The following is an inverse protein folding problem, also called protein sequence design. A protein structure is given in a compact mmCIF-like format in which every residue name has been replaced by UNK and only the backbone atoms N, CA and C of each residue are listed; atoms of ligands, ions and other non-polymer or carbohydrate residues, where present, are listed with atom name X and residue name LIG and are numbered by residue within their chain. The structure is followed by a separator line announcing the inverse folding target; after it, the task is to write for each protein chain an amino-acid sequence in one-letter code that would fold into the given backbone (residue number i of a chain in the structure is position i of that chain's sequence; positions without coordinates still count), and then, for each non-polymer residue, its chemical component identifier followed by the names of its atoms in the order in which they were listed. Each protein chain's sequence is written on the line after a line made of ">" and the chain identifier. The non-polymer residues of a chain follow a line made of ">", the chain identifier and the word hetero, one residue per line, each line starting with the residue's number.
data_IF_642191136478
#
_entry.id   IF_642191136478
#
_cell.length_a   1.000
_cell.length_b   1.000
_cell.length_c   1.000
_cell.angle_alpha   90.00
_cell.angle_beta   90.00
_cell.angle_gamma   90.00
#
_symmetry.space_group_name_H-M   'P 1'
#
loop_
_entity.id
_entity.type
_entity.pdbx_description
1 polymer ?
#
# COMPACT_ATOMS: atom_id res chain seq x y z
N UNK A 1 18.94 -4.59 9.10
CA UNK A 1 17.69 -4.41 7.97
C UNK A 1 17.51 -3.07 7.55
N UNK A 2 17.51 -1.82 8.23
CA UNK A 2 18.00 -0.36 7.66
C UNK A 2 19.01 -0.35 7.02
N UNK A 3 19.78 -0.19 7.13
CA UNK A 3 21.52 -0.24 6.48
C UNK A 3 20.92 -1.17 4.98
N UNK A 4 20.75 -1.86 4.80
CA UNK A 4 20.73 -2.78 3.29
C UNK A 4 19.25 -1.75 2.63
N UNK A 5 18.83 -1.25 3.34
CA UNK A 5 17.53 -0.68 2.53
C UNK A 5 18.32 0.77 2.05
N UNK A 6 18.85 1.53 2.85
CA UNK A 6 19.44 3.05 2.53
C UNK A 6 20.75 2.50 1.65
N UNK A 7 21.77 1.38 1.64
CA UNK A 7 22.14 1.30 0.70
C UNK A 7 21.51 1.06 -0.44
N UNK A 8 20.55 0.47 -0.85
CA UNK A 8 20.11 0.01 -2.45
C UNK A 8 19.31 1.43 -2.71
N UNK A 9 18.85 2.40 -1.94
CA UNK A 9 18.81 3.50 -2.89
C UNK A 9 19.61 4.28 -2.81
N UNK A 10 20.97 4.53 -2.54
CA UNK A 10 22.15 4.88 -2.70
C UNK A 10 22.31 5.58 -3.78
N UNK A 11 22.37 4.21 -5.00
CA UNK A 11 22.79 4.72 -6.81
C UNK A 11 21.61 5.26 -6.72
N UNK A 12 20.46 5.66 -6.52
CA UNK A 12 19.09 5.93 -7.50
C UNK A 12 19.24 7.54 -6.51
N UNK A 13 19.54 7.64 -5.33
CA UNK A 13 19.87 9.30 -4.47
C UNK A 13 20.76 9.78 -5.28
N UNK A 14 21.79 9.32 -5.36
CA UNK A 14 23.13 9.95 -5.42
C UNK A 14 23.06 10.05 -6.99
N UNK A 15 22.48 9.24 -8.20
CA UNK A 15 21.92 9.62 -9.71
C UNK A 15 21.20 10.94 -9.57
N UNK A 16 20.09 10.94 -8.53
CA UNK A 16 19.21 12.36 -9.04
C UNK A 16 20.00 13.43 -7.99
N UNK A 17 20.16 13.38 -6.83
CA UNK A 17 21.36 14.48 -6.24
C UNK A 17 21.95 15.13 -7.52
N UNK A 18 23.22 14.25 -7.75
CA UNK A 18 24.30 15.08 -8.79
C UNK A 18 23.50 15.37 -9.87
N UNK A 19 22.36 15.20 -10.75
CA UNK A 19 21.44 15.71 -11.85
C UNK A 19 21.21 17.07 -11.34
N UNK A 20 20.63 17.34 -9.61
CA UNK A 20 20.18 18.66 -9.77
C UNK A 20 21.17 19.47 -9.25
N UNK A 21 22.48 18.86 -8.74
CA UNK A 21 23.01 19.63 -8.49
C UNK A 21 24.09 20.65 -9.44
N UNK A 22 24.05 19.68 -10.33
CA UNK A 22 24.62 20.48 -11.84
C UNK A 22 23.42 21.53 -12.13
N UNK A 23 22.34 21.95 -12.22
CA UNK A 23 21.31 22.81 -12.33
C UNK A 23 21.50 23.76 -11.10
N UNK A 24 21.81 23.73 -10.28
CA UNK A 24 22.46 24.68 -9.21
C UNK A 24 23.67 25.33 -9.50
N UNK A 25 24.72 24.72 -10.28
CA UNK A 25 25.80 26.08 -11.28
C UNK A 25 25.85 26.19 -12.10
N UNK A 26 25.11 26.03 -12.95
CA UNK A 26 25.53 26.25 -14.61
C UNK A 26 23.69 26.86 -14.87
N UNK A 27 23.88 28.13 -16.11
CA UNK A 27 22.59 28.31 -17.19
C UNK A 27 21.62 26.67 -17.25
N UNK A 28 20.50 26.72 -17.33
CA UNK A 28 19.63 25.68 -18.01
C UNK A 28 19.30 25.38 -18.92
N UNK A 29 20.16 23.99 -19.31
CA UNK A 29 20.81 23.57 -21.20
C UNK A 29 19.52 22.53 -20.78
N UNK A 30 18.78 22.81 -22.43
CA UNK A 30 17.97 21.87 -22.72
C UNK A 30 18.29 20.25 -22.91
N UNK A 31 19.64 20.11 -22.60
CA UNK A 31 20.01 18.79 -22.26
C UNK A 31 20.32 18.41 -21.10
N UNK A 32 20.24 19.49 -20.24
CA UNK A 32 20.43 19.21 -18.79
C UNK A 32 19.05 18.49 -18.21
N UNK A 33 17.67 19.82 -18.74
CA UNK A 33 16.46 19.35 -18.25
C UNK A 33 16.45 17.55 -18.76
N UNK A 34 16.57 17.05 -20.07
CA UNK A 34 16.29 15.83 -20.61
C UNK A 34 16.86 14.85 -20.02
N UNK A 35 18.34 15.24 -19.49
CA UNK A 35 18.83 14.36 -18.74
C UNK A 35 18.17 14.24 -17.44
N UNK A 36 17.82 15.36 -16.59
CA UNK A 36 16.79 14.82 -15.50
C UNK A 36 16.08 14.18 -15.82
N UNK A 37 14.86 14.67 -16.56
CA UNK A 37 14.09 13.80 -17.05
C UNK A 37 14.16 12.63 -16.77
N UNK A 38 15.05 12.12 -17.69
CA UNK A 38 15.44 10.24 -17.99
C UNK A 38 15.51 10.17 -16.71
N UNK A 39 16.31 10.97 -15.55
CA UNK A 39 16.53 10.16 -14.22
C UNK A 39 15.59 10.06 -13.38
N UNK A 40 14.48 10.89 -13.77
CA UNK A 40 12.99 10.67 -12.50
C UNK A 40 12.49 9.79 -13.20
N UNK A 41 12.63 9.28 -14.44
CA UNK A 41 11.99 8.09 -14.94
C UNK A 41 12.50 6.71 -14.48
N UNK A 42 13.80 7.00 -14.62
CA UNK A 42 14.47 5.52 -14.38
C UNK A 42 14.42 5.71 -13.04
N UNK A 43 13.98 6.27 -11.86
CA UNK A 43 13.69 6.32 -10.82
C UNK A 43 12.22 5.44 -10.57
N UNK A 44 11.38 5.04 -11.21
CA UNK A 44 10.16 5.09 -11.45
C UNK A 44 9.28 5.76 -10.67
N UNK A 45 9.83 7.14 -11.20
CA UNK A 45 8.73 8.25 -10.85
C UNK A 45 7.74 8.71 -11.97
N UNK A 46 6.28 8.58 -11.30
CA UNK A 46 5.37 8.53 -12.33
C UNK A 46 5.05 9.85 -13.53
N UNK A 47 4.98 9.66 -14.61
CA UNK A 47 4.73 10.37 -15.75
C UNK A 47 4.34 12.20 -15.62
N UNK A 48 3.55 11.90 -14.74
CA UNK A 48 2.96 13.62 -14.43
C UNK A 48 3.28 14.17 -13.75
N UNK A 49 4.55 13.49 -12.35
CA UNK A 49 4.94 13.52 -11.59
C UNK A 49 6.38 14.92 -12.18
N UNK A 50 7.04 13.89 -13.00
CA UNK A 50 8.16 14.07 -13.64
C UNK A 50 7.54 14.94 -14.42
N UNK A 51 6.72 15.64 -15.49
CA UNK A 51 6.49 16.63 -16.12
C UNK A 51 6.28 17.90 -15.18
N UNK A 52 5.26 18.22 -13.93
CA UNK A 52 5.11 19.07 -12.97
C UNK A 52 7.05 19.48 -12.66
N UNK A 53 7.52 18.11 -12.32
CA UNK A 53 8.70 18.94 -11.59
C UNK A 53 9.48 19.55 -12.75
N UNK A 54 9.92 19.22 -13.96
CA UNK A 54 10.55 19.61 -14.79
C UNK A 54 10.03 21.03 -15.22
N UNK A 55 8.47 21.19 -14.97
CA UNK A 55 7.68 22.16 -15.31
C UNK A 55 8.21 23.53 -14.06
N UNK A 56 8.46 23.41 -12.79
CA UNK A 56 8.84 23.74 -12.21
C UNK A 56 10.21 24.49 -12.13
N UNK A 57 11.23 23.59 -12.92
CA UNK A 57 12.35 23.65 -13.51
C UNK A 57 12.84 24.51 -14.54
N UNK A 58 12.04 24.87 -15.21
CA UNK A 58 11.82 25.69 -16.22
C UNK A 58 10.98 27.06 -15.70
N UNK A 59 10.72 27.31 -14.68
CA UNK A 59 9.77 28.23 -14.44
C UNK A 59 10.63 28.91 -13.15
N UNK A 60 11.52 28.54 -12.26
CA UNK A 60 12.18 29.39 -11.43
C UNK A 60 13.66 29.11 -11.79
N UNK A 61 14.35 30.26 -11.12
CA UNK A 61 16.11 30.47 -11.66
C UNK A 61 16.94 29.43 -10.74
N UNK A 62 18.15 29.33 -11.06
CA UNK A 62 18.97 28.83 -10.70
C UNK A 62 18.83 28.73 -8.85
N UNK A 63 18.55 27.78 -8.31
CA UNK A 63 18.88 28.05 -6.83
C UNK A 63 16.98 27.72 -6.41
N UNK A 64 16.52 28.49 -7.00
CA UNK A 64 15.19 28.33 -6.04
C UNK A 64 14.26 27.38 -6.51
N UNK A 65 14.49 26.74 -7.37
CA UNK A 65 13.78 25.44 -8.11
C UNK A 65 13.53 24.40 -7.16
N UNK A 66 14.65 24.30 -6.49
CA UNK A 66 14.91 22.97 -5.55
C UNK A 66 13.30 23.00 -3.88
N UNK A 67 13.28 24.64 -3.88
CA UNK A 67 12.33 24.68 -2.72
C UNK A 67 11.55 24.52 -3.39
N UNK A 68 11.09 24.67 -4.47
CA UNK A 68 9.51 24.51 -4.86
C UNK A 68 9.44 23.17 -5.49
N UNK A 69 10.12 22.59 -5.59
CA UNK A 69 9.96 20.67 -6.18
C UNK A 69 10.04 20.22 -4.71
N UNK A 70 10.86 20.53 -3.78
CA UNK A 70 10.53 19.60 -2.58
C UNK A 70 9.00 20.51 -1.98
N UNK A 71 8.58 21.41 -1.91
CA UNK A 71 7.21 21.31 -1.74
C UNK A 71 6.27 21.24 -2.71
N UNK A 72 6.60 21.17 -3.91
CA UNK A 72 5.61 20.18 -4.73
C UNK A 72 5.19 18.74 -4.54
N UNK A 73 6.75 18.14 -4.22
CA UNK A 73 6.75 16.43 -3.76
C UNK A 73 5.96 16.62 -2.14
N UNK A 74 6.28 17.37 -1.30
CA UNK A 74 5.50 17.05 -0.22
C UNK A 74 4.08 17.49 -0.38
N UNK A 75 2.91 18.08 -0.91
CA UNK A 75 2.19 18.34 -1.12
C UNK A 75 1.23 16.94 -1.84
N UNK A 76 2.55 16.28 -3.02
CA UNK A 76 1.77 15.15 -3.30
C UNK A 76 2.13 14.07 -2.49
N UNK A 77 2.46 13.94 -1.33
CA UNK A 77 2.51 13.20 -0.63
C UNK A 77 1.00 12.76 0.29
N UNK A 78 0.55 11.75 0.25
CA UNK A 78 -0.57 12.00 1.46
C UNK A 78 -0.41 12.13 2.74
N UNK A 79 -1.18 13.41 2.68
CA UNK A 79 -1.36 13.46 4.79
C UNK A 79 -0.95 12.27 5.49
N UNK A 80 -0.63 12.07 6.20
CA UNK A 80 0.26 11.07 6.64
C UNK A 80 -1.11 11.05 8.17
N UNK A 81 -1.97 10.43 7.78
CA UNK A 81 -2.90 10.06 8.73
C UNK A 81 -2.03 8.91 9.37
N UNK A 82 -2.20 8.39 10.81
CA UNK A 82 -1.24 7.90 11.56
C UNK A 82 -2.22 6.34 11.07
N UNK A 83 -1.69 5.33 10.07
CA UNK A 83 -2.70 4.12 9.69
C UNK A 83 -3.36 2.91 10.71
N UNK A 84 -2.32 3.11 11.81
CA UNK A 84 -2.74 2.70 12.94
C UNK A 84 -3.56 3.07 13.84
N UNK A 85 -4.31 4.15 13.48
CA UNK A 85 -4.89 4.62 14.56
C UNK A 85 -6.32 4.78 13.61
N UNK A 86 -7.66 3.84 13.89
CA UNK A 86 -8.49 3.89 13.16
C UNK A 86 -9.82 4.45 13.95
N UNK A 87 -10.04 5.87 13.79
CA UNK A 87 -11.23 6.24 14.99
C UNK A 87 -12.62 6.38 14.37
N UNK A 88 -12.57 5.37 13.12
CA UNK A 88 -13.87 5.07 12.39
C UNK A 88 -13.86 3.72 12.46
N UNK A 89 -15.09 3.15 12.76
CA UNK A 89 -15.26 1.48 12.83
C UNK A 89 -17.01 1.49 12.38
N UNK A 90 -17.37 0.02 11.98
CA UNK A 90 -16.07 -1.09 11.66
C UNK A 90 -14.88 -0.22 10.46
N UNK A 91 -14.40 -1.02 10.16
CA UNK A 91 -13.35 -1.02 9.69
C UNK A 91 -13.36 -2.13 8.48
N UNK A 92 -12.87 -2.26 7.24
CA UNK A 92 -12.26 -3.04 6.56
C UNK A 92 -10.68 -2.97 6.12
N UNK A 93 -9.46 -3.61 6.57
CA UNK A 93 -8.09 -3.54 6.23
C UNK A 93 -8.05 -4.53 5.22
N UNK A 94 -7.86 -4.16 4.06
CA UNK A 94 -7.18 -5.16 3.03
C UNK A 94 -5.93 -5.13 2.54
N UNK A 95 -5.23 -5.95 3.12
CA UNK A 95 -3.29 -5.82 3.16
C UNK A 95 -3.37 -6.40 1.80
N UNK A 96 -2.49 -5.57 0.74
CA UNK A 96 -2.03 -5.82 -0.66
C UNK A 96 -1.28 -5.85 -0.68
N UNK A 97 -0.42 -6.60 -2.08
CA UNK A 97 0.96 -6.22 -2.58
C UNK A 97 0.97 -7.68 -3.17
N UNK A 98 2.40 -7.42 -3.94
CA UNK A 98 2.98 -8.67 -4.59
C UNK A 98 3.41 -9.88 -3.62
N UNK A 99 3.56 -11.23 -4.47
CA UNK A 99 3.76 -12.29 -3.43
C UNK A 99 5.17 -12.18 -2.64
N UNK A 100 5.52 -12.48 -1.46
CA UNK A 100 6.98 -13.01 -1.02
C UNK A 100 6.81 -11.43 -0.21
N UNK A 101 6.31 -10.36 -0.23
CA UNK A 101 6.28 -8.69 0.57
C UNK A 101 5.78 -8.87 1.56
N UNK A 102 5.51 -9.87 2.11
CA UNK A 102 5.09 -10.60 3.81
C UNK A 102 3.64 -10.37 3.96
N UNK A 103 2.54 -10.20 3.14
CA UNK A 103 1.32 -9.57 3.28
C UNK A 103 0.39 -10.55 4.58
N UNK A 104 0.92 -11.96 4.28
CA UNK A 104 0.06 -12.93 5.71
C UNK A 104 0.82 -12.45 7.12
N UNK A 105 2.09 -12.25 7.26
CA UNK A 105 3.13 -11.75 8.32
C UNK A 105 2.78 -10.11 8.36
N UNK A 106 2.64 -9.59 7.81
CA UNK A 106 1.69 -7.73 7.85
C UNK A 106 0.09 -8.07 8.55
N UNK A 107 -0.93 -9.07 8.23
CA UNK A 107 -1.90 -8.88 8.31
C UNK A 107 -2.24 -9.69 10.15
N UNK A 108 -1.17 -10.78 10.58
CA UNK A 108 -1.36 -11.52 11.49
C UNK A 108 -0.47 -10.34 12.82
N UNK A 109 0.36 -9.71 12.24
CA UNK A 109 0.93 -8.41 13.48
C UNK A 109 0.14 -7.62 13.50
N UNK A 110 -0.87 -6.73 12.56
CA UNK A 110 -1.93 -5.77 12.54
C UNK A 110 -2.60 -6.53 13.36
N UNK A 111 -2.93 -7.77 13.16
CA UNK A 111 -4.64 -8.12 14.13
C UNK A 111 -3.86 -8.33 15.66
N UNK A 112 -2.91 -8.88 15.81
CA UNK A 112 -2.07 -8.65 17.29
C UNK A 112 -2.35 -7.25 17.56
N UNK A 113 -1.59 -6.20 16.78
CA UNK A 113 -1.29 -4.73 17.56
C UNK A 113 -3.10 -4.28 18.02
N UNK A 114 -4.15 -4.66 17.31
CA UNK A 114 -5.18 -3.77 17.29
C UNK A 114 -6.18 -4.70 17.73
N UNK A 115 -5.92 -5.96 18.57
CA UNK A 115 -6.35 -6.55 19.72
C UNK A 115 -5.64 -6.40 20.90
N UNK A 116 -4.75 -6.02 20.86
CA UNK A 116 -3.63 -5.64 22.13
C UNK A 116 -4.18 -4.04 22.56
N UNK A 117 -4.68 -3.41 21.25
CA UNK A 117 -5.30 -2.05 21.87
C UNK A 117 -6.66 -1.62 22.16
N UNK A 118 -7.39 -3.06 22.04
CA UNK A 118 -8.57 -2.99 22.74
C UNK A 118 -9.52 -3.81 21.51
N UNK A 119 -9.65 -3.27 20.68
CA UNK A 119 -10.33 -4.01 19.49
C UNK A 119 -10.70 -5.23 18.86
N UNK A 120 -12.32 -5.46 18.47
CA UNK A 120 -12.45 -6.65 18.41
C UNK A 120 -12.20 -6.57 16.94
N UNK A 121 -11.31 -8.33 16.47
CA UNK A 121 -10.56 -8.06 15.04
C UNK A 121 -11.07 -9.48 14.51
N UNK A 122 -11.45 -9.44 13.33
CA UNK A 122 -12.00 -10.75 12.51
C UNK A 122 -11.13 -10.40 11.37
N UNK A 123 -10.23 -11.53 11.03
CA UNK A 123 -9.24 -12.09 9.92
C UNK A 123 -10.06 -12.83 9.17
N UNK A 124 -9.58 -12.39 7.67
CA UNK A 124 -10.34 -12.77 6.50
C UNK A 124 -9.11 -13.85 5.87
N UNK A 125 -8.97 -15.03 5.77
CA UNK A 125 -8.16 -15.38 4.60
C UNK A 125 -9.00 -15.49 2.92
N UNK A 126 -8.86 -14.67 2.66
CA UNK A 126 -8.34 -14.32 1.09
C UNK A 126 -7.73 -14.67 0.34
N UNK A 127 -6.50 -14.96 0.35
CA UNK A 127 -5.63 -15.36 -0.25
C UNK A 127 -5.87 -17.44 -0.20
N UNK A 128 -6.91 -17.39 -1.25
CA UNK A 128 -7.37 -18.67 -1.66
C UNK A 128 -6.60 -19.83 -2.04
N UNK A 129 -5.59 -18.99 -2.72
CA UNK A 129 -5.06 -20.22 -4.12
C UNK A 129 -3.76 -20.77 -2.97
N UNK A 130 -3.34 -20.55 -2.09
CA UNK A 130 -2.03 -20.96 -1.36
C UNK A 130 -2.96 -21.48 0.04
N UNK A 131 -3.44 -22.30 -0.05
CA UNK A 131 -3.52 -23.49 1.39
C UNK A 131 -2.27 -23.06 2.20
N UNK A 132 -1.22 -23.16 2.07
CA UNK A 132 -0.16 -22.79 2.96
C UNK A 132 -0.47 -21.32 3.82
N UNK A 133 -1.00 -20.25 3.04
CA UNK A 133 -0.97 -19.33 3.83
C UNK A 133 -2.20 -19.13 4.43
N UNK A 134 -3.74 -19.92 4.28
CA UNK A 134 -4.51 -20.26 5.10
C UNK A 134 -4.18 -21.02 6.12
N UNK A 135 -3.37 -22.26 5.90
CA UNK A 135 -2.85 -22.97 7.32
C UNK A 135 -2.00 -21.88 8.28
N UNK A 136 -1.05 -20.98 7.65
CA UNK A 136 -0.50 -20.36 8.72
C UNK A 136 -1.21 -19.08 9.19
N UNK A 137 -2.16 -18.46 8.72
CA UNK A 137 -3.09 -17.68 9.05
C UNK A 137 -4.23 -18.08 10.54
N UNK A 138 -4.39 -19.42 9.93
CA UNK A 138 -4.94 -20.30 11.34
C UNK A 138 -4.08 -20.65 12.74
N UNK A 139 -2.61 -20.88 12.25
CA UNK A 139 -1.47 -20.17 13.75
C UNK A 139 -2.10 -19.32 14.29
N UNK A 140 -1.50 -18.04 13.64
CA UNK A 140 -1.42 -16.65 13.74
C UNK A 140 -3.02 -16.03 14.49
N UNK A 141 -4.02 -16.79 14.08
CA UNK A 141 -5.22 -16.18 14.30
C UNK A 141 -5.19 -16.61 16.06
N UNK A 142 -4.94 -18.29 16.39
CA UNK A 142 -4.97 -18.56 17.43
C UNK A 142 -3.89 -17.53 18.61
N UNK A 143 -2.71 -17.87 17.73
CA UNK A 143 -1.81 -16.89 18.84
C UNK A 143 -2.24 -15.64 19.15
N UNK A 144 -2.77 -14.68 18.18
CA UNK A 144 -3.27 -13.48 18.47
C UNK A 144 -4.66 -13.06 19.10
N UNK A 145 -5.90 -14.73 19.63
CA UNK A 145 -6.50 -14.69 20.34
C UNK A 145 -7.59 -13.60 19.64
N UNK A 146 -7.63 -13.78 17.70
CA UNK A 146 -8.75 -13.10 16.80
C UNK A 146 -9.37 -14.23 16.41
N UNK A 147 -10.39 -13.96 15.66
CA UNK A 147 -11.96 -14.89 14.82
C UNK A 147 -11.09 -15.07 13.55
N UNK A 148 -10.72 -15.96 13.13
CA UNK A 148 -10.11 -16.34 11.43
C UNK A 148 -11.65 -17.04 10.57
N UNK A 149 -11.85 -16.21 9.88
CA UNK A 149 -13.15 -16.79 8.54
C UNK A 149 -11.92 -17.02 7.36
N UNK A 150 -12.26 -18.21 6.97
CA UNK A 150 -11.88 -19.33 5.95
C UNK A 150 -12.56 -19.98 5.68
N UNK A 151 -12.69 -20.30 3.83
CA UNK A 151 -13.83 -20.86 3.55
C UNK A 151 -12.78 -22.46 2.45
N UNK A 152 -12.69 -23.57 2.99
CA UNK A 152 -11.82 -24.31 2.35
C UNK A 152 -12.68 -25.16 1.05
N UNK A 153 -13.83 -24.75 0.90
CA UNK A 153 -15.08 -25.55 -0.28
C UNK A 153 -15.13 -24.29 -1.24
N UNK A 154 -14.66 -22.80 -0.71
CA UNK A 154 -14.32 -21.80 -1.98
C UNK A 154 -12.90 -21.45 -2.04
N UNK A 155 -12.93 -21.44 -3.63
CA UNK A 155 -11.58 -21.07 -4.53
C UNK A 155 -11.55 -19.47 -4.73
N UNK A 156 -12.80 -18.75 -3.94
CA UNK A 156 -12.91 -17.13 -4.68
C UNK A 156 -13.07 -16.19 -3.37
N UNK A 157 -11.97 -15.84 -3.80
CA UNK A 157 -12.10 -14.32 -2.78
C UNK A 157 -12.82 -13.60 -2.22
N UNK A 158 -13.71 -13.37 -2.97
CA UNK A 158 -14.63 -12.37 -3.20
C UNK A 158 -16.22 -13.21 -2.39
N UNK A 159 -16.01 -14.25 -2.36
CA UNK A 159 -16.50 -15.32 -1.58
C UNK A 159 -16.53 -15.50 0.11
N UNK A 160 -15.06 -15.92 0.58
CA UNK A 160 -14.13 -15.12 1.45
C UNK A 160 -14.42 -14.48 2.66
N UNK A 161 -14.56 -13.13 1.69
CA UNK A 161 -14.47 -11.81 2.07
C UNK A 161 -16.19 -11.87 2.44
N UNK A 162 -17.10 -12.13 1.77
CA UNK A 162 -18.56 -11.49 1.75
C UNK A 162 -19.01 -12.48 3.40
N UNK A 163 -18.35 -13.78 3.52
CA UNK A 163 -18.30 -14.77 4.66
C UNK A 163 -17.98 -13.90 6.00
N UNK A 164 -16.57 -13.53 5.73
CA UNK A 164 -15.53 -12.38 6.64
C UNK A 164 -16.60 -11.37 7.20
N UNK A 165 -17.42 -10.89 6.35
CA UNK A 165 -17.85 -9.55 6.37
C UNK A 165 -19.14 -9.57 7.58
N UNK A 166 -19.69 -11.39 6.65
CA UNK A 166 -21.24 -11.41 7.47
C UNK A 166 -20.84 -12.12 8.92
N UNK A 167 -19.65 -12.42 9.56
CA UNK A 167 -19.49 -13.42 10.51
C UNK A 167 -18.94 -12.11 11.29
N UNK A 168 -17.93 -11.02 10.78
CA UNK A 168 -18.22 -9.98 11.66
C UNK A 168 -18.94 -8.86 12.04
N UNK A 169 -19.85 -9.02 11.24
CA UNK A 169 -21.38 -7.80 11.37
C UNK A 169 -22.06 -8.84 12.33
N UNK A 170 -21.73 -9.80 12.33
CA UNK A 170 -22.96 -10.76 13.63
C UNK A 170 -22.14 -10.67 14.76
N UNK A 171 -20.91 -10.74 15.15
CA UNK A 171 -20.05 -10.27 16.31
C UNK A 171 -19.71 -9.00 16.76
N UNK A 172 -20.16 -7.81 15.67
CA UNK A 172 -20.07 -6.19 16.41
C UNK A 172 -18.21 -6.41 16.23
N UNK A 173 -17.61 -6.93 15.07
CA UNK A 173 -16.12 -6.64 14.99
C UNK A 173 -16.00 -4.89 14.40
N UNK A 174 -15.00 -4.52 15.48
CA UNK A 174 -14.67 -3.43 15.21
C UNK A 174 -13.68 -3.16 13.91
N UNK A 175 -12.70 -4.14 13.58
CA UNK A 175 -11.82 -4.13 12.61
C UNK A 175 -11.69 -5.48 12.09
N UNK A 176 -12.15 -5.67 10.58
CA UNK A 176 -12.00 -7.47 9.67
C UNK A 176 -10.70 -6.82 9.05
N UNK A 177 -9.40 -7.82 8.93
CA UNK A 177 -8.24 -7.82 8.36
C UNK A 177 -8.31 -8.55 7.12
N UNK A 178 -8.10 -8.41 6.10
CA UNK A 178 -7.89 -9.18 4.96
C UNK A 178 -6.98 -9.63 4.41
N UNK A 179 -6.08 -11.35 4.39
CA UNK A 179 -5.24 -11.17 3.38
C UNK A 179 -5.75 -11.03 2.20
N UNK A 180 -4.93 -10.85 1.20
CA UNK A 180 -5.35 -10.56 -0.38
C UNK A 180 -4.44 -11.79 -1.09
N UNK A 181 -4.82 -12.68 -2.02
CA UNK A 181 -3.68 -12.87 -2.81
C UNK A 181 -2.47 -11.72 -3.44
N UNK A 182 -1.38 -12.19 -3.92
CA UNK A 182 -0.50 -11.22 -4.25
C UNK A 182 0.52 -11.90 -5.69
N UNK A 183 -0.91 -12.10 -7.06
CA UNK A 183 -0.39 -12.30 -8.44
C UNK A 183 0.40 -11.39 -9.23
N UNK A 184 1.81 -11.30 -9.32
CA UNK A 184 2.27 -10.42 -10.37
C UNK A 184 1.97 -10.74 -11.62
N UNK A 185 1.92 -12.05 -11.95
CA UNK A 185 2.22 -12.01 -12.96
C UNK A 185 0.49 -12.18 -13.77
N UNK A 186 -0.68 -11.74 -13.53
CA UNK A 186 -1.50 -11.29 -13.92
C UNK A 186 -2.44 -10.25 -13.10
N UNK A 187 -1.50 -9.13 -13.57
CA UNK A 187 -1.99 -7.89 -12.75
C UNK A 187 -3.39 -7.23 -12.53
N UNK A 188 -4.02 -7.61 -14.26
CA UNK A 188 -5.26 -7.09 -14.47
C UNK A 188 -6.41 -8.18 -14.01
N UNK A 189 -5.97 -9.36 -13.63
CA UNK A 189 -7.20 -10.37 -12.52
C UNK A 189 -6.94 -9.91 -10.99
N UNK A 190 -5.87 -9.33 -10.60
CA UNK A 190 -5.31 -9.10 -9.34
C UNK A 190 -6.50 -8.02 -9.06
N UNK A 191 -6.15 -6.81 -10.12
CA UNK A 191 -7.03 -5.48 -9.71
C UNK A 191 -8.60 -5.54 -9.92
N UNK A 192 -8.62 -6.83 -11.34
CA UNK A 192 -10.24 -6.73 -11.33
C UNK A 192 -10.75 -7.54 -9.85
N UNK A 193 -10.27 -8.63 -9.50
CA UNK A 193 -10.48 -9.18 -7.95
C UNK A 193 -10.45 -8.14 -6.91
N UNK A 194 -9.79 -7.13 -6.22
CA UNK A 194 -9.88 -6.57 -5.41
C UNK A 194 -10.95 -5.17 -5.30
N UNK A 195 -11.41 -4.86 -6.94
CA UNK A 195 -12.15 -3.97 -7.56
C UNK A 195 -13.62 -4.74 -7.28
N UNK A 196 -13.79 -5.85 -7.51
CA UNK A 196 -14.73 -6.95 -7.34
C UNK A 196 -15.13 -6.82 -5.57
N UNK A 197 -13.94 -7.33 -4.29
CA UNK A 197 -14.16 -7.21 -3.29
C UNK A 197 -14.61 -5.88 -2.45
N UNK A 198 -13.86 -4.68 -3.07
CA UNK A 198 -14.49 -3.70 -2.88
C UNK A 198 -15.53 -3.21 -2.96
N UNK A 199 -16.24 -3.83 -4.26
CA UNK A 199 -17.67 -3.34 -4.79
C UNK A 199 -18.76 -4.63 -4.13
N UNK A 200 -18.17 -5.68 -3.28
CA UNK A 200 -19.21 -6.28 -2.64
C UNK A 200 -19.11 -5.48 -1.45
N UNK A 201 -18.02 -4.85 -0.40
CA UNK A 201 -17.94 -4.21 0.64
C UNK A 201 -19.01 -3.32 0.82
N UNK A 202 -18.71 -2.04 -0.25
CA UNK A 202 -19.46 -0.93 -0.43
C UNK A 202 -20.72 -1.05 -0.63
N UNK A 203 -21.36 -2.46 -0.99
CA UNK A 203 -22.97 -2.85 -1.63
C UNK A 203 -24.06 -3.15 -0.60
N UNK A 204 -22.66 -4.11 0.19
CA UNK A 204 -23.51 -5.17 0.95
C UNK A 204 -23.28 -4.50 2.57
N UNK A 205 -22.12 -3.94 2.50
CA UNK A 205 -21.57 -3.72 3.77
C UNK A 205 -21.48 -2.17 3.83
N UNK A 206 -22.00 -1.60 3.81
CA UNK A 206 -22.00 0.67 3.90
C UNK A 206 -21.71 0.90 5.27
N UNK A 207 -21.69 0.22 5.99
CA UNK A 207 -21.45 0.68 6.70
C UNK A 207 -20.02 0.54 7.38
N UNK A 208 -19.43 -0.16 6.60
CA UNK A 208 -17.89 -0.57 6.76
C UNK A 208 -17.11 0.27 6.00
N UNK A 209 -16.13 1.07 6.80
CA UNK A 209 -14.91 1.87 6.15
C UNK A 209 -14.25 1.09 5.28
N UNK A 210 -13.35 1.31 4.13
CA UNK A 210 -12.20 0.24 3.47
C UNK A 210 -10.94 0.93 3.39
N UNK A 211 -9.96 0.25 4.05
CA UNK A 211 -8.68 1.10 4.01
C UNK A 211 -8.17 -0.03 3.11
N UNK A 212 -7.02 0.42 2.19
CA UNK A 212 -6.16 -0.52 1.40
C UNK A 212 -4.38 -0.03 2.18
N UNK A 213 -3.91 -1.36 2.59
CA UNK A 213 -2.54 -1.03 3.12
C UNK A 213 -1.19 -2.04 2.75
#
# INVERSE_FOLDING_TARGET
>A
MFNTLFSALENTRSSISKAFNKLKSGSMSKEEIENIEEKLLLADIGYDTVESIIEIIKKFKAGDFLFEVKKYLINELPKLHNPTILNEKPVVVMVVGVNGTGKTTSVAKLAKMYKDMGNSVTLVAADTYRAAAVEQLKVWSKRANVDLVCNENSNEPSSVLFDGLSVSKKNNSDIVIVDTAGRLHTYKNLMSELEKMHRITMKRFPDYLIKNI
#
